data_IF_492686148183
#
_entry.id   IF_492686148183
#
_cell.length_a   1.000
_cell.length_b   1.000
_cell.length_c   1.000
_cell.angle_alpha   90.00
_cell.angle_beta   90.00
_cell.angle_gamma   90.00
#
_symmetry.space_group_name_H-M   'P 1'
#
loop_
_entity.id
_entity.type
_entity.pdbx_description
1 polymer ?
#
# COMPACT_ATOMS: atom_id res chain seq x y z
N UNK A 1 12.02 20.39 15.95
CA UNK A 1 11.85 19.52 14.91
C UNK A 1 10.25 18.94 14.87
N UNK A 2 10.12 18.54 13.79
CA UNK A 2 8.69 17.96 13.50
C UNK A 2 9.14 16.44 13.78
N UNK A 3 7.52 16.44 14.37
CA UNK A 3 7.27 14.49 14.65
C UNK A 3 6.56 14.09 13.56
N UNK A 4 6.78 13.11 12.97
CA UNK A 4 6.21 12.72 12.06
C UNK A 4 5.73 10.94 12.58
N UNK A 5 5.75 10.33 13.24
CA UNK A 5 5.45 9.28 13.76
C UNK A 5 4.38 8.28 12.61
N UNK A 6 5.05 7.88 11.88
CA UNK A 6 4.91 6.89 10.37
C UNK A 6 5.76 5.95 10.34
N UNK A 7 5.36 4.86 9.79
CA UNK A 7 5.74 3.86 8.98
C UNK A 7 7.20 4.40 7.93
N UNK A 8 8.16 3.62 8.31
CA UNK A 8 9.06 4.07 6.73
C UNK A 8 10.16 2.61 6.28
N UNK A 9 9.70 2.65 4.91
CA UNK A 9 10.90 1.77 4.38
C UNK A 9 12.00 1.82 5.05
N UNK A 10 12.77 -0.02 5.16
CA UNK A 10 14.02 0.40 5.87
C UNK A 10 15.51 0.54 5.80
N UNK A 11 15.27 1.77 4.48
CA UNK A 11 16.37 1.92 4.04
C UNK A 11 16.56 3.99 4.31
N UNK A 12 15.23 4.38 4.56
CA UNK A 12 14.60 5.85 5.37
C UNK A 12 15.99 6.50 6.11
N UNK A 13 15.89 5.85 7.37
CA UNK A 13 16.93 6.13 8.31
C UNK A 13 18.47 6.31 7.77
N UNK A 14 19.11 5.04 6.80
CA UNK A 14 20.27 5.47 6.05
C UNK A 14 20.12 6.89 4.81
N UNK A 15 19.06 6.95 4.71
CA UNK A 15 18.78 8.07 3.42
C UNK A 15 18.69 9.51 4.72
N UNK A 16 18.23 9.43 5.27
CA UNK A 16 17.72 10.41 6.70
C UNK A 16 20.05 10.70 6.78
N UNK A 17 20.16 9.45 7.24
CA UNK A 17 21.78 10.22 7.73
C UNK A 17 22.71 10.69 6.82
N UNK A 18 22.57 9.81 5.88
CA UNK A 18 23.59 10.36 4.60
C UNK A 18 23.44 11.87 3.97
N UNK A 19 21.73 12.25 4.10
CA UNK A 19 21.47 13.88 4.46
C UNK A 19 22.46 14.90 5.31
N UNK A 20 22.94 14.09 6.20
CA UNK A 20 23.42 14.79 7.60
C UNK A 20 22.27 15.39 8.33
N UNK A 21 20.98 14.60 8.21
CA UNK A 21 20.29 15.10 9.59
C UNK A 21 20.15 13.62 10.75
N UNK A 22 19.80 14.54 11.98
CA UNK A 22 19.62 13.35 13.13
C UNK A 22 17.99 12.98 12.75
N UNK A 23 17.93 11.91 13.57
CA UNK A 23 16.92 10.82 13.14
C UNK A 23 16.52 10.04 14.55
N UNK A 24 15.78 9.94 15.21
CA UNK A 24 14.97 8.69 16.06
C UNK A 24 14.19 7.40 15.62
N UNK A 25 14.52 6.29 15.95
CA UNK A 25 13.61 5.41 15.18
C UNK A 25 13.47 3.83 16.44
N UNK A 26 12.67 3.61 16.10
CA UNK A 26 12.26 2.38 17.19
C UNK A 26 11.97 1.33 16.37
N UNK A 27 12.04 0.25 16.70
CA UNK A 27 11.23 -1.11 16.07
C UNK A 27 9.99 -1.25 16.63
N UNK A 28 8.78 -1.88 15.73
CA UNK A 28 7.53 -1.97 16.11
C UNK A 28 7.19 -3.57 16.65
N UNK A 29 6.60 -4.38 17.53
CA UNK A 29 5.97 -4.92 17.66
C UNK A 29 5.13 -5.67 16.45
N UNK A 30 4.68 -6.66 16.86
CA UNK A 30 4.15 -7.48 15.61
C UNK A 30 2.95 -6.72 15.48
N UNK A 31 2.16 -6.34 16.56
CA UNK A 31 0.54 -5.97 16.72
C UNK A 31 0.55 -4.42 16.12
N UNK A 32 1.73 -3.59 16.77
CA UNK A 32 2.20 -2.20 16.36
C UNK A 32 2.39 -2.22 15.11
N UNK A 33 3.29 -3.24 14.30
CA UNK A 33 3.22 -3.02 13.07
C UNK A 33 2.28 -2.93 11.87
N UNK A 34 1.43 -4.19 12.64
CA UNK A 34 0.14 -4.45 11.68
C UNK A 34 -1.00 -3.39 11.79
N UNK A 35 -1.10 -2.55 13.23
CA UNK A 35 -1.84 -1.25 12.86
C UNK A 35 -1.00 -0.44 12.29
N UNK A 36 0.18 0.28 12.47
CA UNK A 36 0.74 1.15 11.31
C UNK A 36 1.06 0.77 9.91
N UNK A 37 1.02 -0.83 9.40
CA UNK A 37 0.70 -0.65 7.91
C UNK A 37 -0.68 -0.45 7.59
N UNK A 38 -1.67 -0.71 8.01
CA UNK A 38 -2.96 -0.23 8.01
C UNK A 38 -3.00 1.12 7.50
N UNK A 39 -2.10 2.02 8.69
CA UNK A 39 -2.48 3.23 8.70
C UNK A 39 -1.61 3.81 7.54
N UNK A 40 -0.48 3.34 6.73
CA UNK A 40 0.65 3.61 5.93
C UNK A 40 -0.24 2.67 4.56
N UNK A 41 -0.79 2.12 4.82
CA UNK A 41 -2.02 1.81 3.36
C UNK A 41 -3.34 2.81 2.86
N UNK A 42 -3.78 3.84 4.13
CA UNK A 42 -4.40 4.87 4.02
C UNK A 42 -3.92 6.31 3.68
N UNK A 43 -2.36 6.29 4.15
CA UNK A 43 -1.52 7.64 3.40
C UNK A 43 -1.26 7.39 2.31
N UNK A 44 -0.88 5.99 1.87
CA UNK A 44 -0.63 6.07 0.21
C UNK A 44 -1.85 6.14 -0.54
N UNK A 45 -3.02 5.40 -0.33
CA UNK A 45 -3.95 5.62 -1.14
C UNK A 45 -4.69 7.24 -1.01
N UNK A 46 -4.28 8.10 -0.38
CA UNK A 46 -4.58 9.08 0.17
C UNK A 46 -3.27 10.12 -0.74
N UNK A 47 -2.56 9.46 -0.75
CA UNK A 47 -1.64 10.29 -2.02
C UNK A 47 -1.76 10.33 -3.36
N UNK A 48 -2.13 8.87 -3.86
CA UNK A 48 -2.55 7.93 -4.70
C UNK A 48 -3.57 9.26 -5.29
N UNK A 49 -4.71 9.76 -4.57
CA UNK A 49 -6.17 10.62 -4.69
C UNK A 49 -5.88 12.00 -5.51
N UNK A 50 -4.34 12.49 -4.67
CA UNK A 50 -3.89 13.80 -4.16
C UNK A 50 -3.15 13.76 -5.33
N UNK A 51 -2.54 12.72 -6.15
CA UNK A 51 -1.67 12.78 -7.23
C UNK A 51 -2.22 13.82 -8.48
N UNK A 52 -1.35 14.82 -8.64
CA UNK A 52 -1.49 15.68 -9.82
C UNK A 52 -0.79 15.26 -10.91
N UNK A 53 -0.26 14.52 -11.22
CA UNK A 53 0.47 14.68 -11.91
C UNK A 53 0.12 12.35 -12.50
N UNK A 54 0.46 11.83 -13.79
CA UNK A 54 0.74 10.49 -13.98
C UNK A 54 1.56 9.97 -13.44
N UNK A 55 2.84 10.70 -13.30
CA UNK A 55 4.28 10.15 -12.69
C UNK A 55 3.68 9.78 -10.95
N UNK A 56 3.29 10.66 -10.62
CA UNK A 56 3.01 11.13 -9.23
C UNK A 56 2.16 9.21 -8.94
N UNK A 57 1.09 9.71 -9.33
CA UNK A 57 0.02 8.41 -9.73
C UNK A 57 0.27 7.24 -9.61
N UNK A 58 1.53 6.83 -10.91
CA UNK A 58 2.24 5.76 -10.51
C UNK A 58 3.39 5.21 -9.40
N UNK A 59 4.05 6.08 -9.05
CA UNK A 59 4.74 6.07 -7.58
C UNK A 59 3.92 5.98 -6.54
N UNK A 60 3.01 6.91 -6.06
CA UNK A 60 1.97 6.25 -4.98
C UNK A 60 1.66 5.41 -4.99
N UNK A 61 0.95 3.85 -6.45
CA UNK A 61 0.50 3.36 -6.64
C UNK A 61 1.81 2.10 -6.41
N UNK A 62 3.24 2.40 -6.88
CA UNK A 62 3.89 1.68 -6.58
C UNK A 62 4.62 1.39 -4.56
N UNK A 63 4.22 2.45 -4.00
CA UNK A 63 3.87 2.49 -2.58
C UNK A 63 2.92 1.60 -1.99
N UNK A 64 1.51 2.11 -2.64
CA UNK A 64 0.40 0.35 -2.25
C UNK A 64 0.64 -0.52 -2.60
N UNK A 65 1.50 -0.96 -3.76
CA UNK A 65 1.88 -2.36 -3.84
C UNK A 65 2.77 -3.06 -3.19
N UNK A 66 3.82 -1.89 -2.27
CA UNK A 66 5.08 -2.35 -1.30
C UNK A 66 3.66 -2.76 -0.18
N UNK A 67 2.81 -1.88 0.15
CA UNK A 67 2.06 -1.99 1.68
C UNK A 67 1.03 -3.39 1.42
N UNK A 68 0.51 -3.49 -0.10
CA UNK A 68 -0.24 -4.99 -0.11
C UNK A 68 0.48 -6.44 0.27
N UNK A 69 1.72 -6.20 -0.19
CA UNK A 69 2.98 -7.30 -0.35
C UNK A 69 3.16 -7.62 1.02
N UNK A 70 3.14 -6.54 2.59
CA UNK A 70 3.51 -6.36 3.89
C UNK A 70 2.44 -7.03 4.19
N UNK A 71 1.31 -6.67 3.86
CA UNK A 71 -0.35 -6.93 4.23
C UNK A 71 -0.20 -8.24 3.81
N UNK A 72 0.44 -8.88 2.86
CA UNK A 72 -0.39 -10.69 2.20
C UNK A 72 0.88 -11.27 3.24
N UNK A 73 2.16 -10.97 3.57
CA UNK A 73 2.97 -11.61 4.10
C UNK A 73 2.43 -11.55 5.84
N UNK A 74 2.45 -10.75 6.50
CA UNK A 74 1.18 -10.73 7.45
C UNK A 74 0.19 -11.84 7.86
N UNK A 75 -0.69 -11.99 6.79
CA UNK A 75 -1.70 -12.85 6.28
C UNK A 75 -1.28 -14.14 6.16
N UNK A 76 0.48 -14.67 6.02
CA UNK A 76 0.65 -15.61 5.53
C UNK A 76 0.51 -15.64 3.86
N UNK A 77 0.90 -15.24 3.51
CA UNK A 77 0.55 -15.35 2.11
C UNK A 77 1.94 -14.48 0.96
N UNK A 78 2.28 -15.21 0.24
CA UNK A 78 3.29 -14.93 -0.70
C UNK A 78 2.54 -13.68 -1.63
N UNK A 79 3.71 -12.93 -2.62
CA UNK A 79 2.99 -12.07 -3.40
C UNK A 79 2.42 -13.40 -4.77
N UNK A 80 3.13 -14.52 -4.70
CA UNK A 80 2.91 -14.99 -6.27
C UNK A 80 1.38 -15.76 -5.92
N UNK A 81 1.02 -16.28 -4.61
CA UNK A 81 0.04 -16.42 -3.74
C UNK A 81 -1.15 -15.54 -4.11
N UNK A 82 -0.78 -14.20 -3.81
CA UNK A 82 -1.55 -13.23 -3.80
C UNK A 82 -2.00 -13.12 -5.35
N UNK A 83 -1.24 -13.25 -5.86
CA UNK A 83 -1.32 -12.96 -7.50
C UNK A 83 -2.07 -14.10 -8.13
N UNK A 84 -1.79 -15.57 -7.72
CA UNK A 84 -3.32 -16.37 -7.96
C UNK A 84 -4.26 -15.98 -7.89
N UNK A 85 -4.44 -15.47 -6.37
CA UNK A 85 -6.18 -15.56 -6.07
C UNK A 85 -6.59 -14.11 -6.63
N UNK A 86 -5.33 -13.64 -7.26
CA UNK A 86 -5.99 -11.89 -8.31
C UNK A 86 -6.17 -12.70 -9.36
N UNK A 87 -5.63 -13.58 -10.09
CA UNK A 87 -5.74 -13.92 -11.16
C UNK A 87 -7.28 -14.71 -11.94
N UNK A 88 -7.39 -15.50 -10.37
CA UNK A 88 -8.58 -16.54 -10.27
C UNK A 88 -9.97 -16.02 -9.87
N UNK A 89 -9.90 -14.84 -9.59
CA UNK A 89 -10.94 -13.64 -9.50
C UNK A 89 -10.82 -12.96 -10.63
N UNK A 90 -10.38 -12.78 -11.82
CA UNK A 90 -10.36 -12.14 -13.20
C UNK A 90 -10.49 -13.12 -14.21
N UNK A 91 -10.26 -14.57 -13.60
CA UNK A 91 -10.95 -15.12 -14.96
C UNK A 91 -12.14 -15.78 -14.60
N UNK A 92 -13.18 -15.44 -13.54
CA UNK A 92 -14.05 -15.90 -12.74
C UNK A 92 -15.23 -14.26 -13.19
N UNK A 93 -14.19 -13.19 -13.05
CA UNK A 93 -15.46 -12.47 -12.79
C UNK A 93 -14.85 -11.02 -13.98
N UNK A 94 -13.89 -11.16 -14.49
CA UNK A 94 -13.29 -10.07 -15.39
C UNK A 94 -12.31 -9.09 -14.61
N UNK A 95 -11.99 -8.57 -15.22
CA UNK A 95 -11.68 -6.99 -14.92
C UNK A 95 -12.30 -5.89 -14.69
N UNK A 96 -11.25 -4.15 -14.94
CA UNK A 96 -12.05 -3.29 -14.67
C UNK A 96 -11.53 -2.61 -16.61
N UNK A 97 -11.50 -3.72 -17.14
CA UNK A 97 -11.17 -2.95 -18.47
C UNK A 97 -12.13 -2.49 -19.14
N UNK A 98 -13.60 -3.09 -19.44
CA UNK A 98 -14.65 -3.09 -19.97
C UNK A 98 -15.23 -1.46 -19.02
N UNK A 99 -14.53 -0.72 -18.17
CA UNK A 99 -15.72 0.38 -17.47
C UNK A 99 -16.81 0.22 -16.79
N UNK A 100 -17.50 -1.13 -16.69
CA UNK A 100 -18.57 -1.11 -16.32
C UNK A 100 -18.86 -0.68 -14.79
N UNK A 101 -20.19 0.30 -14.45
CA UNK A 101 -20.41 0.44 -13.30
C UNK A 101 -21.78 0.27 -13.38
N UNK A 102 -22.25 -0.16 -12.36
CA UNK A 102 -23.68 -1.11 -12.02
C UNK A 102 -24.86 0.62 -11.80
N UNK A 103 -25.62 0.73 -12.11
CA UNK A 103 -26.33 1.69 -11.75
C UNK A 103 -27.62 0.98 -10.45
N UNK A 104 -27.99 -0.15 -11.25
CA UNK A 104 -29.18 -0.77 -10.37
C UNK A 104 -29.20 -1.96 -10.66
N UNK A 105 -29.95 -2.85 -9.45
CA UNK A 105 -30.57 -4.24 -9.82
C UNK A 105 -32.11 -4.26 -9.59
N UNK A 106 -32.70 -4.58 -10.28
CA UNK A 106 -34.26 -4.97 -9.91
C UNK A 106 -34.75 -6.65 -9.54
N UNK A 107 -34.70 -7.05 -8.61
CA UNK A 107 -35.35 -8.28 -8.55
C UNK A 107 -36.88 -8.81 -9.54
N UNK A 108 -36.72 -9.83 -10.46
CA UNK A 108 -37.36 -10.40 -11.31
C UNK A 108 -38.97 -10.69 -10.39
#
# INVERSE_FOLDING_TARGET
MPAYNKLVRDYIPQIIEQSGKKYTTSNLTIDEYKKELKKKAEEEWSEYKEAKTEHEAVEELADLLEVVYALAALNGATPQQLEHVRQQKADEKGGFNERVFLVEVEDQ
#
